data_IF_477140750258
#
_entry.id   IF_477140750258
#
_cell.length_a   1.000
_cell.length_b   1.000
_cell.length_c   1.000
_cell.angle_alpha   90.00
_cell.angle_beta   90.00
_cell.angle_gamma   90.00
#
_symmetry.space_group_name_H-M   'P 1'
#
loop_
_entity.id
_entity.type
_entity.pdbx_description
1 polymer ?
#
# COMPACT_ATOMS: atom_id res chain seq x y z
N UNK A 1 -14.44 11.56 11.46
CA UNK A 1 -15.77 11.94 10.43
C UNK A 1 -15.68 10.49 9.70
N UNK A 2 -16.89 9.80 10.08
CA UNK A 2 -17.06 8.55 9.70
C UNK A 2 -17.49 8.63 7.75
N UNK A 3 -16.51 7.89 7.05
CA UNK A 3 -16.45 7.96 5.67
C UNK A 3 -17.01 6.69 5.28
N UNK A 4 -17.74 6.03 5.82
CA UNK A 4 -18.50 4.89 5.22
C UNK A 4 -17.51 3.71 5.07
N UNK A 5 -16.31 3.48 5.47
CA UNK A 5 -15.04 2.64 5.24
C UNK A 5 -15.45 0.97 5.74
N UNK A 6 -15.38 0.41 5.14
CA UNK A 6 -15.46 -1.10 5.88
C UNK A 6 -13.67 -1.60 6.74
N UNK A 7 -13.82 -1.99 8.05
CA UNK A 7 -12.63 -2.00 8.47
C UNK A 7 -12.62 -3.66 9.10
N UNK A 8 -11.40 -4.65 8.67
CA UNK A 8 -11.41 -5.43 8.79
C UNK A 8 -9.91 -5.88 10.26
N UNK A 9 -9.91 -6.91 10.94
CA UNK A 9 -8.68 -7.28 11.84
C UNK A 9 -7.66 -7.77 11.01
N UNK A 10 -7.35 -8.13 9.93
CA UNK A 10 -6.28 -9.19 9.50
C UNK A 10 -5.95 -7.98 7.69
N UNK A 11 -5.28 -8.42 7.15
CA UNK A 11 -4.84 -7.66 5.93
C UNK A 11 -5.27 -8.53 4.61
N UNK A 12 -5.45 -10.05 4.96
CA UNK A 12 -6.11 -11.17 4.32
C UNK A 12 -7.39 -10.66 3.09
N UNK A 13 -8.16 -10.18 4.17
CA UNK A 13 -9.16 -9.86 3.34
C UNK A 13 -9.33 -8.47 2.11
N UNK A 14 -8.77 -7.77 2.42
CA UNK A 14 -8.40 -6.40 2.19
C UNK A 14 -7.55 -6.76 0.42
N UNK A 15 -6.98 -7.41 0.71
CA UNK A 15 -6.00 -8.02 -0.39
C UNK A 15 -6.62 -8.83 -1.48
N UNK A 16 -7.35 -9.40 -0.78
CA UNK A 16 -8.47 -10.51 -1.95
C UNK A 16 -9.32 -9.42 -2.31
N UNK A 17 -9.66 -8.37 -1.69
CA UNK A 17 -11.08 -7.70 -2.36
C UNK A 17 -10.92 -6.44 -3.00
N UNK A 18 -9.31 -5.94 -2.55
CA UNK A 18 -8.90 -4.31 -3.53
C UNK A 18 -8.87 -4.62 -4.59
N UNK A 19 -9.19 -3.66 -5.72
CA UNK A 19 -8.61 -3.61 -6.85
C UNK A 19 -7.29 -2.85 -7.24
N UNK A 20 -7.18 -2.15 -6.30
CA UNK A 20 -5.94 -1.12 -5.56
C UNK A 20 -5.70 -1.32 -4.32
N UNK A 21 -4.33 -1.72 -3.83
CA UNK A 21 -4.15 -1.49 -2.88
C UNK A 21 -2.86 -0.53 -2.14
N UNK A 22 -3.41 0.14 -1.11
CA UNK A 22 -2.50 0.95 -0.41
C UNK A 22 -1.89 0.86 0.64
N UNK A 23 -0.74 0.97 0.86
CA UNK A 23 0.33 0.60 1.15
C UNK A 23 0.61 1.90 2.20
N UNK A 24 -0.31 1.82 3.33
CA UNK A 24 -0.19 3.03 4.14
C UNK A 24 0.49 2.95 5.70
N UNK A 25 1.50 1.98 5.38
CA UNK A 25 1.78 1.51 7.16
C UNK A 25 2.97 2.35 7.48
N UNK A 26 3.71 2.06 8.79
CA UNK A 26 4.50 3.26 8.89
C UNK A 26 6.05 1.96 8.01
N UNK A 27 7.30 3.04 7.82
CA UNK A 27 8.32 2.11 7.09
C UNK A 27 8.59 1.05 8.13
N UNK A 28 8.91 0.79 8.95
CA UNK A 28 9.51 0.04 9.95
C UNK A 28 8.19 -1.32 9.90
N UNK A 29 6.81 -1.03 9.95
CA UNK A 29 6.17 -2.52 9.39
C UNK A 29 5.81 -2.81 8.18
N UNK A 30 6.44 -1.92 7.40
CA UNK A 30 6.44 -2.98 5.90
C UNK A 30 6.83 -4.07 5.28
N UNK A 31 8.14 -4.28 6.05
CA UNK A 31 8.78 -5.91 6.52
C UNK A 31 8.06 -6.77 6.33
N UNK A 32 7.01 -6.33 7.51
CA UNK A 32 6.07 -7.59 7.91
C UNK A 32 4.76 -7.53 7.19
N UNK A 33 4.34 -6.78 6.71
CA UNK A 33 3.46 -6.71 5.87
C UNK A 33 3.49 -7.34 4.23
N UNK A 34 4.81 -7.41 3.76
CA UNK A 34 5.05 -7.67 2.35
C UNK A 34 5.05 -9.24 2.39
N UNK A 35 4.51 -10.18 2.79
CA UNK A 35 4.35 -11.66 2.88
C UNK A 35 3.15 -11.52 2.36
N UNK A 36 2.11 -10.76 3.04
CA UNK A 36 0.87 -11.19 2.69
C UNK A 36 0.64 -10.80 1.11
N UNK A 37 1.19 -9.77 0.36
CA UNK A 37 1.28 -9.52 -0.58
C UNK A 37 1.77 -10.38 -1.88
N UNK A 38 2.04 -11.63 -1.61
CA UNK A 38 2.97 -12.37 -2.37
C UNK A 38 1.72 -13.09 -3.50
N UNK A 39 0.79 -13.03 -3.79
CA UNK A 39 -0.19 -13.58 -4.82
C UNK A 39 -0.92 -12.41 -5.04
N UNK A 40 -0.77 -11.21 -4.48
CA UNK A 40 -1.55 -9.77 -5.08
C UNK A 40 -0.79 -9.30 -6.34
N UNK A 41 -1.86 -9.74 -7.36
CA UNK A 41 -1.30 -9.02 -9.06
C UNK A 41 -2.06 -7.84 -9.35
N UNK A 42 -2.97 -7.11 -8.63
CA UNK A 42 -3.47 -5.74 -9.09
C UNK A 42 -2.52 -4.96 -8.82
N UNK A 43 -2.76 -3.29 -8.95
CA UNK A 43 -2.41 -2.07 -8.64
C UNK A 43 -1.87 -2.12 -7.17
N UNK A 44 -0.51 -2.11 -6.71
CA UNK A 44 0.13 -1.86 -5.26
C UNK A 44 0.51 -0.22 -5.46
N UNK A 45 -0.30 0.48 -4.29
CA UNK A 45 0.63 1.81 -4.63
C UNK A 45 0.76 2.07 -2.89
N UNK A 46 2.24 2.27 -2.92
CA UNK A 46 3.02 3.04 -1.54
C UNK A 46 3.16 4.43 -1.18
N UNK A 47 2.78 4.88 -0.18
CA UNK A 47 2.76 5.79 0.72
C UNK A 47 3.97 5.64 1.52
N UNK A 48 4.95 4.46 1.80
CA UNK A 48 5.78 4.37 2.65
C UNK A 48 7.19 4.94 2.66
N UNK A 49 7.52 5.70 3.67
CA UNK A 49 8.81 6.85 2.71
C UNK A 49 9.98 6.11 3.35
N UNK A 50 11.01 6.02 2.77
CA UNK A 50 12.26 5.31 2.78
C UNK A 50 12.40 4.02 2.03
N UNK A 51 11.32 2.89 1.62
CA UNK A 51 11.16 1.68 1.35
C UNK A 51 11.35 2.06 -0.58
N UNK A 52 12.52 1.66 -0.85
CA UNK A 52 12.69 1.24 -1.97
C UNK A 52 11.88 0.70 -3.12
N UNK A 53 11.29 0.97 -4.48
CA UNK A 53 10.18 0.42 -4.89
C UNK A 53 10.87 -0.89 -5.46
N UNK A 54 12.33 -1.32 -6.14
CA UNK A 54 12.84 -3.00 -5.91
C UNK A 54 12.76 -3.68 -4.70
N UNK A 55 12.03 -3.27 -3.13
CA UNK A 55 12.09 -4.11 -2.25
C UNK A 55 10.61 -4.46 -2.67
N UNK A 56 9.45 -3.32 -3.01
CA UNK A 56 8.14 -3.57 -2.73
C UNK A 56 7.71 -4.44 -4.44
N UNK A 57 8.57 -4.26 -5.42
CA UNK A 57 8.15 -5.38 -6.73
C UNK A 57 8.54 -6.63 -6.41
N UNK A 58 9.65 -6.67 -5.34
CA UNK A 58 10.08 -8.25 -4.87
C UNK A 58 8.93 -8.79 -4.38
N UNK A 59 8.27 -8.22 -3.74
CA UNK A 59 7.06 -8.51 -2.92
C UNK A 59 5.66 -9.02 -3.07
N UNK A 60 5.57 -8.68 -4.32
CA UNK A 60 4.74 -9.06 -5.44
C UNK A 60 5.07 -9.89 -6.74
N UNK A 61 4.00 -10.71 -7.58
CA UNK A 61 4.19 -11.28 -8.51
C UNK A 61 4.73 -10.66 -9.85
N UNK A 62 5.77 -11.50 -10.42
CA UNK A 62 6.46 -10.67 -11.22
C UNK A 62 5.64 -10.42 -12.68
N UNK A 63 5.34 -8.94 -12.94
CA UNK A 63 4.38 -7.93 -13.86
C UNK A 63 3.37 -7.47 -12.85
N UNK A 64 3.52 -7.28 -11.64
CA UNK A 64 2.36 -6.65 -10.76
C UNK A 64 2.75 -5.08 -10.82
N UNK A 65 1.91 -4.24 -11.38
CA UNK A 65 2.32 -3.08 -11.34
C UNK A 65 2.38 -2.33 -9.96
N UNK A 66 3.39 -1.80 -9.41
CA UNK A 66 3.56 -0.97 -8.30
C UNK A 66 3.92 0.54 -8.83
N UNK A 67 3.28 1.37 -7.90
CA UNK A 67 3.64 2.49 -7.67
C UNK A 67 4.36 3.47 -6.84
N UNK A 68 4.93 3.69 -6.35
CA UNK A 68 5.76 4.43 -5.33
C UNK A 68 5.29 6.03 -5.01
N UNK A 69 4.43 6.28 -4.02
CA UNK A 69 4.60 7.99 -4.32
C UNK A 69 4.58 8.50 -3.18
N UNK A 70 5.22 9.76 -2.87
CA UNK A 70 5.62 10.73 -1.44
C UNK A 70 4.76 11.78 -1.27
N UNK A 71 3.68 11.62 -0.56
CA UNK A 71 2.57 12.65 -0.23
C UNK A 71 3.71 13.29 0.95
N UNK A 72 3.29 14.66 0.83
CA UNK A 72 3.35 15.46 2.02
C UNK A 72 2.38 15.89 2.76
N UNK A 73 2.17 16.71 3.87
CA UNK A 73 1.69 17.01 5.00
C UNK A 73 0.21 17.64 4.59
N UNK A 74 0.64 18.73 3.49
CA UNK A 74 -0.33 19.16 2.65
C UNK A 74 -1.88 18.66 2.26
N UNK A 75 -1.02 17.36 1.96
CA UNK A 75 -2.40 16.71 1.18
C UNK A 75 -3.83 16.36 2.04
N UNK A 76 -3.43 16.56 3.41
CA UNK A 76 -4.85 16.52 4.49
C UNK A 76 -5.69 17.61 4.04
N UNK A 77 -5.33 18.46 3.40
CA UNK A 77 -6.02 20.28 2.89
C UNK A 77 -6.45 20.19 1.58
N UNK A 78 -5.93 18.84 0.93
CA UNK A 78 -6.00 18.57 -0.67
C UNK A 78 -5.24 19.73 -1.36
N UNK A 79 -4.08 19.96 -0.85
CA UNK A 79 -2.95 21.34 -1.03
C UNK A 79 -2.14 20.56 -1.70
N UNK A 80 -2.20 18.89 -1.93
CA UNK A 80 -0.37 18.18 -2.54
C UNK A 80 -0.02 18.99 -3.49
N UNK A 81 1.72 18.88 -3.40
CA UNK A 81 2.54 18.80 -4.34
C UNK A 81 3.12 17.84 -5.66
#
# INVERSE_FOLDING_TARGET
QEIGSNTVFSNAPVVDYGDVLILAVKPQVVPMVLPDLKNYRKLLLSIAMGIPLASLEKAVPNGTPVIRVMPNTPAIVGCGA
#
